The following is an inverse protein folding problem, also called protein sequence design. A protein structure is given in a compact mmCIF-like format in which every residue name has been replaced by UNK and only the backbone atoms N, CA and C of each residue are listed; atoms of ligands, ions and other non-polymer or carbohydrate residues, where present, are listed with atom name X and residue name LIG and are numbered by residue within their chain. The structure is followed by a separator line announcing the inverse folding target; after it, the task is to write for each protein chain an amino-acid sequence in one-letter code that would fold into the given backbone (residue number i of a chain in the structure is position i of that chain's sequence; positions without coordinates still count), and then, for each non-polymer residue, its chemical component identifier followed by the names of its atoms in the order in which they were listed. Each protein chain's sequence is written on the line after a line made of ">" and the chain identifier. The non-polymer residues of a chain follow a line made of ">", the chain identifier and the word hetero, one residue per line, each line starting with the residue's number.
data_IF_982967081134
#
_entry.id   IF_982967081134
#
_cell.length_a   1.000
_cell.length_b   1.000
_cell.length_c   1.000
_cell.angle_alpha   90.00
_cell.angle_beta   90.00
_cell.angle_gamma   90.00
#
_symmetry.space_group_name_H-M   'P 1'
#
loop_
_entity.id
_entity.type
_entity.pdbx_description
1 polymer ?
#
# COMPACT_ATOMS: atom_id res chain seq x y z
N UNK A 1 21.86 -21.66 0.95
CA UNK A 1 22.72 -22.53 -0.52
C UNK A 1 21.78 -23.21 -0.90
N UNK A 2 20.73 -24.32 -0.47
CA UNK A 2 20.14 -24.45 -1.52
C UNK A 2 18.99 -23.76 -1.53
N UNK A 3 18.02 -23.52 -0.96
CA UNK A 3 16.96 -22.47 -0.72
C UNK A 3 17.46 -20.99 -1.69
N UNK A 4 18.63 -20.34 -1.74
CA UNK A 4 18.93 -19.02 -2.22
C UNK A 4 19.00 -19.49 -3.61
N UNK A 5 19.86 -20.78 -4.14
CA UNK A 5 19.63 -20.86 -5.43
C UNK A 5 18.39 -21.54 -5.90
N UNK A 6 17.57 -21.81 -5.27
CA UNK A 6 15.76 -21.96 -5.98
C UNK A 6 15.67 -20.42 -5.85
N UNK A 7 15.67 -19.78 -5.15
CA UNK A 7 15.02 -18.28 -5.13
C UNK A 7 15.80 -17.75 -6.12
N UNK A 8 17.27 -17.44 -6.21
CA UNK A 8 17.50 -16.85 -7.66
C UNK A 8 17.09 -17.37 -8.85
N UNK A 9 16.99 -18.91 -9.38
CA UNK A 9 16.26 -18.79 -10.50
C UNK A 9 14.75 -18.73 -10.56
N UNK A 10 14.39 -18.69 -9.49
CA UNK A 10 13.04 -18.13 -9.41
C UNK A 10 12.97 -16.71 -10.01
N UNK A 11 13.32 -15.50 -9.92
CA UNK A 11 13.67 -14.74 -9.64
C UNK A 11 14.43 -13.59 -11.07
N UNK A 12 15.09 -14.65 -11.31
CA UNK A 12 15.30 -14.98 -13.06
C UNK A 12 14.17 -15.41 -13.90
N UNK A 13 13.33 -16.13 -13.68
CA UNK A 13 12.01 -16.17 -14.44
C UNK A 13 11.67 -15.24 -14.03
N UNK A 14 11.45 -14.33 -12.95
CA UNK A 14 10.47 -13.29 -12.95
C UNK A 14 10.80 -11.99 -13.35
N UNK A 15 12.21 -11.60 -13.42
CA UNK A 15 12.55 -10.61 -14.49
C UNK A 15 11.90 -10.69 -15.75
N UNK A 16 12.62 -12.22 -16.64
CA UNK A 16 12.33 -12.28 -17.66
C UNK A 16 10.12 -11.95 -17.86
N UNK A 17 9.56 -12.34 -17.03
CA UNK A 17 8.40 -12.17 -17.35
C UNK A 17 7.74 -10.76 -17.24
N UNK A 18 8.52 -9.74 -16.16
CA UNK A 18 8.48 -8.42 -16.03
C UNK A 18 9.01 -7.83 -16.67
N UNK A 19 9.82 -8.09 -17.76
CA UNK A 19 10.44 -7.88 -19.03
C UNK A 19 9.76 -7.61 -20.15
N UNK A 20 9.30 -8.68 -20.52
CA UNK A 20 8.12 -8.71 -21.51
C UNK A 20 6.91 -7.46 -20.87
N UNK A 21 6.32 -7.14 -19.64
CA UNK A 21 5.43 -6.66 -19.74
C UNK A 21 5.64 -5.50 -19.74
N UNK A 22 6.70 -5.24 -19.16
CA UNK A 22 7.25 -3.70 -19.38
C UNK A 22 7.71 -3.17 -20.56
N UNK A 23 7.98 -4.20 -21.68
CA UNK A 23 7.99 -3.90 -23.08
C UNK A 23 6.95 -3.75 -23.71
N UNK A 24 5.86 -4.11 -23.41
CA UNK A 24 4.64 -4.31 -23.95
C UNK A 24 4.18 -2.80 -23.36
N UNK A 25 3.99 -2.61 -22.19
CA UNK A 25 3.53 -1.30 -21.86
C UNK A 25 4.39 0.16 -22.60
N UNK A 26 5.58 0.01 -22.47
CA UNK A 26 6.33 1.00 -23.18
C UNK A 26 5.77 1.14 -24.83
N UNK A 27 5.66 0.06 -25.41
CA UNK A 27 4.83 0.24 -26.75
C UNK A 27 3.61 1.01 -26.59
N UNK A 28 2.69 1.09 -25.57
CA UNK A 28 2.15 2.07 -25.46
C UNK A 28 2.01 3.62 -25.29
N UNK A 29 3.29 3.72 -24.10
CA UNK A 29 3.58 4.96 -23.81
C UNK A 29 5.20 4.68 -23.86
N UNK A 30 5.79 5.15 -24.81
CA UNK A 30 7.63 4.91 -24.94
C UNK A 30 7.86 5.80 -23.93
N UNK A 31 8.00 7.18 -23.83
CA UNK A 31 7.82 8.44 -22.95
C UNK A 31 7.82 8.56 -21.35
N UNK A 32 7.24 7.01 -21.10
CA UNK A 32 6.87 7.41 -19.47
C UNK A 32 8.06 7.19 -18.78
N UNK A 33 8.22 8.37 -17.58
CA UNK A 33 9.81 7.89 -16.82
C UNK A 33 9.52 6.79 -16.17
N UNK A 34 8.48 6.28 -15.17
CA UNK A 34 8.51 4.96 -14.41
C UNK A 34 8.59 3.62 -15.26
N UNK A 35 8.39 3.78 -16.63
CA UNK A 35 8.18 2.33 -17.47
C UNK A 35 10.14 2.48 -18.36
N UNK A 36 10.86 3.69 -18.41
CA UNK A 36 11.89 4.12 -18.49
C UNK A 36 13.10 3.49 -17.31
N UNK A 37 12.43 4.15 -16.39
CA UNK A 37 13.32 3.29 -15.35
C UNK A 37 13.35 1.57 -15.11
N UNK A 38 12.17 1.61 -14.69
CA UNK A 38 11.91 -0.09 -14.61
C UNK A 38 12.36 -0.91 -16.04
N UNK A 39 12.65 0.09 -17.13
CA UNK A 39 13.02 -1.25 -18.77
C UNK A 39 15.06 -0.67 -18.33
N UNK A 40 15.48 -0.02 -17.79
CA UNK A 40 16.73 0.62 -17.62
C UNK A 40 17.06 -0.39 -16.42
N UNK A 41 16.67 -0.89 -15.30
CA UNK A 41 16.72 -1.50 -13.82
C UNK A 41 16.69 -3.19 -14.54
N UNK A 42 15.50 -3.51 -15.28
CA UNK A 42 15.65 -4.61 -15.28
C UNK A 42 16.67 -4.95 -16.73
N UNK A 43 17.70 -3.95 -17.38
CA UNK A 43 18.43 -4.40 -18.50
C UNK A 43 19.65 -4.84 -17.30
N UNK A 44 20.13 -3.95 -15.96
CA UNK A 44 20.52 -4.72 -15.04
C UNK A 44 20.68 -5.76 -14.37
N UNK A 45 19.42 -6.19 -14.39
CA UNK A 45 19.30 -7.68 -13.79
C UNK A 45 19.63 -8.40 -14.65
N UNK A 46 18.87 -8.59 -15.86
CA UNK A 46 19.03 -9.79 -17.19
C UNK A 46 20.81 -9.19 -16.97
N UNK A 47 21.43 -8.26 -16.94
CA UNK A 47 22.84 -8.49 -17.24
C UNK A 47 24.02 -9.03 -16.19
N UNK A 48 23.20 -9.32 -14.89
CA UNK A 48 23.49 -10.23 -13.33
C UNK A 48 23.78 -11.59 -14.35
N UNK A 49 22.46 -12.01 -14.12
CA UNK A 49 22.27 -12.73 -14.79
C UNK A 49 22.96 -13.91 -16.01
N UNK A 50 23.21 -12.77 -16.68
CA UNK A 50 23.90 -13.68 -18.08
C UNK A 50 25.47 -14.03 -17.74
N UNK A 51 26.03 -13.08 -17.27
CA UNK A 51 27.09 -12.67 -17.10
C UNK A 51 28.17 -13.19 -15.49
N UNK A 52 27.41 -14.48 -15.11
CA UNK A 52 27.85 -14.65 -13.65
C UNK A 52 27.99 -14.10 -12.59
N UNK A 53 27.60 -12.44 -12.32
CA UNK A 53 27.18 -12.22 -11.03
C UNK A 53 27.91 -11.84 -9.93
N UNK A 54 29.57 -11.12 -11.33
CA UNK A 54 30.59 -11.11 -9.86
C UNK A 54 29.85 -9.54 -9.37
N UNK A 55 29.51 -9.53 -7.95
CA UNK A 55 29.25 -8.87 -7.16
C UNK A 55 27.98 -8.41 -6.23
N UNK A 56 27.12 -8.50 -6.88
CA UNK A 56 25.88 -8.00 -6.39
C UNK A 56 24.80 -9.49 -5.09
N UNK A 57 24.05 -8.70 -4.06
CA UNK A 57 23.92 -9.60 -3.05
C UNK A 57 22.28 -10.15 -3.84
N UNK A 58 21.71 -11.27 -3.28
CA UNK A 58 20.48 -11.45 -3.67
C UNK A 58 19.32 -10.53 -3.25
N UNK A 59 19.75 -10.31 -2.08
CA UNK A 59 18.54 -8.89 -1.17
C UNK A 59 18.86 -7.29 -2.27
N UNK A 60 20.21 -7.12 -2.57
CA UNK A 60 19.95 -6.17 -3.71
C UNK A 60 19.24 -6.41 -4.97
N UNK A 61 19.29 -7.64 -5.55
CA UNK A 61 18.59 -7.88 -6.62
C UNK A 61 17.16 -7.73 -6.40
N UNK A 62 16.82 -8.85 -5.01
CA UNK A 62 15.22 -8.31 -4.96
C UNK A 62 15.12 -6.91 -4.53
N UNK A 63 15.45 -6.26 -4.10
CA UNK A 63 15.12 -4.85 -3.70
C UNK A 63 15.39 -3.76 -5.56
N UNK A 64 15.82 -4.35 -6.31
CA UNK A 64 15.84 -3.71 -7.55
C UNK A 64 14.57 -4.56 -8.19
N UNK A 65 14.38 -5.81 -8.19
CA UNK A 65 13.14 -6.22 -8.40
C UNK A 65 11.89 -5.66 -8.32
N UNK A 66 12.08 -5.39 -6.82
CA UNK A 66 10.93 -5.13 -6.20
C UNK A 66 10.80 -3.24 -6.53
N UNK A 67 11.54 -2.70 -7.01
CA UNK A 67 11.54 -1.69 -7.56
C UNK A 67 11.07 -1.61 -9.00
N UNK A 68 11.46 -2.23 -9.51
CA UNK A 68 10.59 -2.66 -11.26
C UNK A 68 9.16 -2.70 -11.06
N UNK A 69 8.64 -3.90 -10.00
CA UNK A 69 7.11 -3.85 -9.33
C UNK A 69 6.60 -2.55 -9.13
N UNK A 70 7.57 -1.60 -8.06
CA UNK A 70 6.49 -0.51 -7.98
C UNK A 70 6.08 0.50 -9.04
N UNK A 71 7.09 0.66 -10.17
CA UNK A 71 7.01 1.64 -11.65
C UNK A 71 6.27 0.86 -12.18
N UNK A 72 6.21 0.06 -12.45
CA UNK A 72 5.36 -0.78 -13.51
C UNK A 72 3.77 -0.77 -13.15
N UNK A 73 3.36 -1.14 -11.83
CA UNK A 73 2.39 -1.14 -11.16
C UNK A 73 2.23 0.71 -10.69
N UNK A 74 2.54 1.33 -10.93
CA UNK A 74 2.67 3.11 -10.50
C UNK A 74 1.56 3.51 -12.03
N UNK A 75 2.60 2.93 -12.97
CA UNK A 75 1.66 3.69 -14.00
C UNK A 75 0.63 3.00 -14.97
N UNK A 76 0.21 1.65 -14.28
CA UNK A 76 -0.87 1.19 -14.53
C UNK A 76 -1.92 1.15 -13.49
N UNK A 77 -1.71 1.86 -12.10
CA UNK A 77 -2.81 2.11 -11.41
C UNK A 77 -3.13 3.57 -11.77
N UNK A 78 -1.95 4.36 -12.01
CA UNK A 78 -2.97 5.72 -12.85
C UNK A 78 -3.18 5.49 -13.95
N UNK A 79 -3.35 4.56 -14.96
CA UNK A 79 -4.47 4.47 -15.90
C UNK A 79 -5.64 4.13 -15.44
N UNK A 80 -5.38 3.41 -13.89
CA UNK A 80 -6.71 2.93 -14.01
C UNK A 80 -7.56 4.18 -13.37
N UNK A 81 -6.85 5.07 -12.32
CA UNK A 81 -7.60 6.69 -11.75
C UNK A 81 -7.61 7.21 -12.76
N UNK A 82 -7.29 7.72 -13.84
CA UNK A 82 -7.26 8.10 -14.78
C UNK A 82 -8.32 8.01 -16.06
N UNK A 83 -8.75 6.53 -15.74
CA UNK A 83 -10.11 5.91 -16.55
C UNK A 83 -11.39 5.62 -15.59
N UNK A 84 -11.31 6.28 -14.38
CA UNK A 84 -11.95 5.81 -12.93
C UNK A 84 -12.37 5.10 -12.85
N UNK A 85 -11.81 3.74 -13.14
CA UNK A 85 -12.25 2.59 -12.75
C UNK A 85 -13.04 1.84 -13.67
N UNK A 86 -12.88 1.48 -14.35
CA UNK A 86 -14.08 0.73 -15.48
C UNK A 86 -14.44 -0.72 -15.02
N UNK A 87 -16.05 -0.46 -15.05
CA UNK A 87 -16.54 -1.98 -13.99
C UNK A 87 -16.19 -3.34 -14.59
N UNK A 88 -16.22 -3.11 -16.09
CA UNK A 88 -15.94 -4.80 -16.68
C UNK A 88 -14.50 -4.96 -16.58
N UNK A 89 -13.69 -4.06 -16.56
CA UNK A 89 -11.73 -4.12 -16.24
C UNK A 89 -11.41 -4.32 -14.89
N UNK A 90 -11.59 -3.28 -14.21
CA UNK A 90 -11.29 -3.26 -12.90
C UNK A 90 -11.07 -4.11 -12.10
N UNK A 91 -12.04 -5.20 -11.66
CA UNK A 91 -11.96 -6.31 -10.73
C UNK A 91 -10.77 -7.00 -10.95
N UNK A 92 -10.85 -7.14 -12.32
CA UNK A 92 -9.65 -8.59 -12.69
C UNK A 92 -8.35 -7.63 -12.27
N UNK A 93 -8.16 -6.20 -12.99
CA UNK A 93 -6.72 -5.63 -13.35
C UNK A 93 -6.43 -5.00 -11.50
N UNK A 94 -7.13 -4.84 -10.50
CA UNK A 94 -6.80 -4.69 -9.36
C UNK A 94 -6.32 -6.09 -8.61
N UNK A 95 -6.86 -7.05 -8.83
CA UNK A 95 -6.72 -8.30 -9.05
C UNK A 95 -4.90 -8.93 -9.03
N UNK A 96 -4.55 -8.42 -10.81
CA UNK A 96 -3.64 -8.74 -10.63
C UNK A 96 -2.35 -7.85 -10.57
N UNK A 97 -2.75 -6.16 -10.30
CA UNK A 97 -1.84 -5.24 -9.40
C UNK A 97 -1.38 -5.62 -8.08
N UNK A 98 -2.73 -6.46 -7.29
CA UNK A 98 -2.33 -6.68 -5.90
C UNK A 98 -1.24 -8.12 -6.01
N UNK A 99 -1.84 -8.96 -6.75
CA UNK A 99 -0.58 -10.10 -6.49
C UNK A 99 1.01 -9.40 -6.51
N UNK A 100 0.92 -8.70 -8.22
CA UNK A 100 2.46 -8.25 -8.72
C UNK A 100 3.06 -7.36 -7.26
N UNK A 101 2.21 -6.50 -6.71
CA UNK A 101 2.76 -6.01 -5.55
C UNK A 101 3.06 -7.02 -4.23
N UNK A 102 2.21 -7.90 -4.08
CA UNK A 102 2.59 -9.04 -3.12
C UNK A 102 3.69 -9.93 -3.85
N UNK A 103 4.63 -9.82 -4.45
CA UNK A 103 5.35 -10.85 -5.08
C UNK A 103 6.59 -10.75 -4.62
N UNK A 104 6.88 -9.65 -4.51
CA UNK A 104 8.28 -9.35 -3.39
C UNK A 104 8.23 -9.86 -2.40
N UNK A 105 7.31 -9.70 -1.33
CA UNK A 105 7.37 -10.72 0.11
C UNK A 105 7.83 -11.75 -0.03
N UNK A 106 6.75 -12.11 -0.83
CA UNK A 106 6.46 -13.93 -1.59
C UNK A 106 8.15 -14.20 -1.45
N UNK A 107 8.67 -13.75 -2.66
CA UNK A 107 10.50 -13.84 -3.05
C UNK A 107 11.26 -13.65 -2.12
N UNK A 108 10.92 -13.11 -1.28
CA UNK A 108 11.94 -12.67 -0.31
C UNK A 108 11.54 -13.75 1.10
N UNK A 109 10.28 -13.83 1.37
CA UNK A 109 9.49 -15.09 2.68
C UNK A 109 10.08 -14.92 3.84
N UNK A 110 10.44 -15.46 4.69
CA UNK A 110 10.73 -14.84 5.94
C UNK A 110 11.47 -13.69 6.48
N UNK A 111 12.61 -13.30 5.31
CA UNK A 111 13.33 -12.59 5.62
C UNK A 111 12.91 -11.02 4.87
N UNK A 112 11.93 -11.29 4.43
CA UNK A 112 11.02 -9.91 3.74
C UNK A 112 11.24 -8.50 4.49
N UNK A 113 12.16 -8.29 5.30
CA UNK A 113 12.13 -7.36 6.53
C UNK A 113 13.59 -7.20 5.80
N UNK A 114 14.61 -8.04 6.25
CA UNK A 114 15.98 -7.75 6.18
C UNK A 114 16.47 -7.94 4.64
N UNK A 115 15.49 -8.02 3.47
CA UNK A 115 15.68 -8.34 2.41
C UNK A 115 15.75 -6.93 1.71
N UNK A 116 14.32 -6.38 1.96
CA UNK A 116 13.41 -5.23 1.28
C UNK A 116 13.97 -3.94 1.82
N UNK A 117 14.09 -4.30 2.87
CA UNK A 117 14.24 -3.10 4.18
C UNK A 117 12.83 -1.96 4.67
N UNK A 118 13.01 -1.49 5.41
CA UNK A 118 11.95 -0.55 6.21
C UNK A 118 10.73 -0.36 4.67
N UNK A 119 11.86 0.44 4.29
CA UNK A 119 11.21 1.39 3.14
C UNK A 119 10.10 1.08 1.71
N UNK A 120 10.78 -0.31 1.31
CA UNK A 120 10.16 -0.74 -0.13
C UNK A 120 8.76 -1.70 0.90
N UNK A 121 9.10 -2.01 2.08
CA UNK A 121 7.97 -2.88 2.60
C UNK A 121 6.81 -1.80 3.23
N UNK A 122 7.24 -0.78 3.61
CA UNK A 122 6.40 0.21 3.94
C UNK A 122 5.25 0.38 2.57
N UNK A 123 5.93 0.78 1.39
CA UNK A 123 5.72 1.44 0.27
C UNK A 123 4.56 0.16 -0.20
N UNK A 124 5.58 -1.11 -0.48
CA UNK A 124 4.18 -2.37 -0.64
C UNK A 124 3.01 -1.98 -0.26
N UNK A 125 3.16 -1.80 1.24
CA UNK A 125 2.09 -1.99 2.28
C UNK A 125 0.79 -0.92 1.83
N UNK A 126 1.45 0.57 1.33
CA UNK A 126 0.99 1.79 1.22
C UNK A 126 0.58 1.48 -0.15
N UNK A 127 1.36 0.89 -1.51
CA UNK A 127 0.36 0.87 -2.78
C UNK A 127 -0.44 0.26 -2.75
N UNK A 128 -0.85 -1.08 -2.40
CA UNK A 128 -2.19 -1.91 -1.92
C UNK A 128 -3.14 -1.34 -1.21
N UNK A 129 -2.99 -0.69 -0.54
CA UNK A 129 -3.82 0.13 0.30
C UNK A 129 -4.25 1.03 -0.04
N UNK A 130 -3.85 1.95 -1.30
CA UNK A 130 -3.82 3.41 -1.88
C UNK A 130 -4.79 2.48 -3.07
N UNK A 131 -4.03 1.57 -3.66
CA UNK A 131 -4.63 1.21 -5.04
C UNK A 131 -6.56 0.75 -5.06
N UNK A 132 -6.71 0.09 -3.52
CA UNK A 132 -7.76 -0.55 -2.98
C UNK A 132 -8.59 1.19 -2.58
N UNK A 133 -7.91 1.53 -1.75
CA UNK A 133 -8.80 2.95 -1.35
C UNK A 133 -8.91 3.85 -2.68
N UNK A 134 -8.30 3.34 -3.70
CA UNK A 134 -8.91 4.62 -4.99
C UNK A 134 -9.87 3.84 -5.54
N UNK A 135 -9.98 2.82 -5.45
CA UNK A 135 -10.88 1.45 -6.00
C UNK A 135 -12.24 2.09 -5.56
N UNK A 136 -12.29 1.86 -3.89
CA UNK A 136 -13.62 1.72 -2.80
C UNK A 136 -13.62 3.30 -2.98
N UNK A 137 -12.74 4.68 -3.43
CA UNK A 137 -13.28 6.15 -3.73
C UNK A 137 -14.39 6.42 -4.91
N UNK A 138 -13.32 5.40 -5.98
CA UNK A 138 -14.55 5.44 -7.02
C UNK A 138 -15.95 4.96 -6.85
N UNK A 139 -15.92 3.80 -6.27
CA UNK A 139 -16.95 2.85 -6.13
C UNK A 139 -17.83 3.72 -5.31
N UNK A 140 -17.88 4.07 -4.43
CA UNK A 140 -19.22 4.76 -3.32
C UNK A 140 -19.56 5.71 -3.73
N UNK A 141 -19.06 6.37 -4.98
CA UNK A 141 -20.15 7.19 -6.03
C UNK A 141 -21.41 6.55 -6.48
N UNK A 142 -21.04 4.74 -6.84
CA UNK A 142 -21.88 4.30 -7.61
C UNK A 142 -22.88 3.71 -6.67
N UNK A 143 -24.26 4.08 -5.72
CA UNK A 143 -24.86 3.61 -5.27
C UNK A 143 -25.29 1.94 -6.14
N UNK A 144 -25.61 2.37 -7.20
CA UNK A 144 -26.25 1.33 -7.41
C UNK A 144 -25.53 -0.22 -7.65
N UNK A 145 -24.16 0.41 -7.73
CA UNK A 145 -23.18 -1.15 -8.73
C UNK A 145 -22.74 -1.29 -7.12
N UNK A 146 -22.88 -0.96 -5.76
CA UNK A 146 -23.23 -1.38 -3.82
C UNK A 146 -24.40 -2.04 -3.77
N UNK A 147 -25.15 -1.33 -3.97
CA UNK A 147 -26.30 -2.56 -4.05
C UNK A 147 -26.08 -4.01 -4.82
N UNK A 148 -25.48 -4.32 -5.64
CA UNK A 148 -25.42 -5.57 -6.35
C UNK A 148 -23.96 -6.33 -5.91
N UNK A 149 -22.90 -5.47 -5.60
CA UNK A 149 -21.85 -6.09 -4.95
C UNK A 149 -21.30 -5.35 -4.14
N UNK A 150 -22.06 -5.75 -2.93
CA UNK A 150 -22.22 -5.11 -1.75
C UNK A 150 -20.65 -6.18 -0.53
N UNK A 151 -20.88 -7.37 -0.51
CA UNK A 151 -19.85 -7.59 -0.40
C UNK A 151 -18.62 -7.92 -0.92
N UNK A 152 -18.24 -7.39 -2.26
CA UNK A 152 -17.09 -7.27 -3.04
C UNK A 152 -16.13 -6.03 -2.12
N UNK A 153 -17.10 -5.02 -2.55
CA UNK A 153 -16.94 -4.07 -1.33
C UNK A 153 -16.84 -3.48 -0.12
N UNK A 154 -17.18 -4.11 0.17
CA UNK A 154 -16.68 -4.44 2.04
C UNK A 154 -15.50 -5.21 1.86
N UNK A 155 -15.44 -6.60 0.88
CA UNK A 155 -14.16 -7.01 1.14
C UNK A 155 -13.06 -6.31 0.99
N UNK A 156 -12.99 -5.40 -0.08
CA UNK A 156 -12.09 -4.45 -0.67
C UNK A 156 -11.97 -3.78 0.52
N UNK A 157 -12.54 -2.84 1.24
CA UNK A 157 -12.37 -2.18 2.36
C UNK A 157 -11.92 -2.96 3.51
N UNK A 158 -12.40 -4.39 3.75
CA UNK A 158 -11.62 -4.77 5.02
C UNK A 158 -9.79 -4.86 4.41
N UNK A 159 -10.00 -5.41 3.07
CA UNK A 159 -8.20 -5.65 2.72
C UNK A 159 -7.53 -4.93 2.99
N UNK A 160 -7.86 -3.43 2.28
CA UNK A 160 -7.48 -1.78 2.19
C UNK A 160 -6.75 -1.74 3.50
N UNK A 161 -8.05 -1.87 4.48
CA UNK A 161 -7.67 -1.41 5.65
C UNK A 161 -6.88 -2.11 6.33
N UNK A 162 -6.43 -3.02 5.93
CA UNK A 162 -5.20 -4.50 6.54
C UNK A 162 -3.79 -3.82 6.29
N UNK A 163 -3.91 -3.61 4.58
CA UNK A 163 -3.22 -2.84 4.01
C UNK A 163 -1.80 -1.76 4.98
N UNK A 164 -3.37 -0.81 4.90
CA UNK A 164 -2.60 0.60 5.16
C UNK A 164 -2.31 0.40 7.10
N UNK A 165 -2.90 -0.44 7.46
CA UNK A 165 -3.01 -0.64 9.35
C UNK A 165 -1.23 -1.65 9.20
N UNK A 166 -0.89 -1.98 7.79
CA UNK A 166 0.30 -3.36 8.20
C UNK A 166 1.73 -2.13 7.80
N UNK A 167 1.40 -1.62 7.01
CA UNK A 167 1.74 0.07 6.74
C UNK A 167 2.35 0.95 7.67
N UNK A 168 1.52 1.22 8.79
CA UNK A 168 1.49 2.15 9.65
C UNK A 168 2.23 0.99 10.83
N UNK A 169 2.51 0.10 10.19
CA UNK A 169 3.38 -0.74 12.06
C UNK A 169 4.46 -1.48 10.94
N UNK A 170 5.07 -1.34 9.96
CA UNK A 170 6.39 -1.86 9.73
C UNK A 170 7.61 -1.01 10.39
N UNK A 171 7.30 0.64 10.59
CA UNK A 171 8.35 0.62 11.81
C UNK A 171 7.72 1.06 13.40
N UNK A 172 9.11 0.43 14.22
CA UNK A 172 8.66 0.50 15.52
C UNK A 172 8.49 1.74 15.87
N UNK A 173 7.58 2.05 16.67
CA UNK A 173 7.65 3.56 17.75
C UNK A 173 8.91 3.80 18.15
N UNK A 174 9.43 4.86 18.24
CA UNK A 174 10.29 5.34 19.30
C UNK A 174 10.28 5.19 20.47
N UNK A 175 10.92 4.84 21.26
CA UNK A 175 11.16 4.97 22.17
C UNK A 175 11.67 5.84 23.21
N UNK A 176 11.14 6.94 23.50
CA UNK A 176 12.28 8.26 23.77
C UNK A 176 12.63 7.54 25.88
N UNK A 177 13.70 7.37 25.46
CA UNK A 177 14.00 7.36 26.79
C UNK A 177 14.79 8.39 27.31
N UNK A 178 14.88 9.01 28.92
CA UNK A 178 15.35 10.26 29.74
C UNK A 178 16.15 10.71 28.99
N UNK A 179 17.44 9.71 28.83
CA UNK A 179 18.73 10.02 28.73
C UNK A 179 18.99 10.71 26.66
N UNK A 180 17.55 10.97 26.06
CA UNK A 180 18.09 11.37 24.82
C UNK A 180 17.38 12.93 24.55
N UNK A 181 17.97 13.63 24.43
CA UNK A 181 17.76 15.26 24.78
C UNK A 181 17.22 15.78 23.04
N UNK A 182 15.74 15.25 22.94
CA UNK A 182 15.14 15.92 21.78
C UNK A 182 15.38 17.78 21.55
N UNK A 183 16.45 18.41 20.20
CA UNK A 183 16.12 19.81 20.23
C UNK A 183 14.87 20.19 19.58
N UNK A 184 14.02 19.12 19.41
CA UNK A 184 12.81 19.94 19.17
C UNK A 184 11.48 18.43 19.59
N UNK A 185 10.89 18.65 20.48
CA UNK A 185 9.82 18.17 21.52
C UNK A 185 8.39 17.88 20.35
N UNK A 186 8.11 18.52 19.06
CA UNK A 186 7.19 18.41 18.31
C UNK A 186 7.58 16.55 17.30
N UNK A 187 9.15 16.97 16.60
CA UNK A 187 9.72 15.94 16.09
C UNK A 187 9.90 14.30 17.25
N UNK A 188 10.02 14.81 17.93
CA UNK A 188 10.20 13.31 19.16
C UNK A 188 8.68 13.33 19.27
N UNK A 189 7.74 13.57 19.49
CA UNK A 189 6.43 13.13 19.79
C UNK A 189 5.99 12.46 18.72
N UNK A 190 6.03 12.88 16.92
CA UNK A 190 5.74 12.16 16.22
C UNK A 190 6.55 10.65 16.00
N UNK A 191 7.53 10.38 16.74
CA UNK A 191 8.06 9.17 15.78
C UNK A 191 7.84 8.84 17.41
N UNK A 192 7.54 8.38 18.51
CA UNK A 192 6.85 8.08 19.78
C UNK A 192 5.44 7.60 18.66
N UNK A 193 4.57 8.41 18.62
CA UNK A 193 3.18 8.01 17.85
C UNK A 193 3.74 7.43 16.79
N UNK A 194 4.77 6.87 15.68
CA UNK A 194 4.81 6.26 15.09
C UNK A 194 4.98 7.14 13.60
N UNK A 195 4.74 7.84 13.53
CA UNK A 195 4.21 9.16 12.51
C UNK A 195 5.63 9.55 11.32
N UNK A 196 5.94 9.28 10.73
CA UNK A 196 7.09 9.21 10.11
C UNK A 196 7.37 9.49 9.15
N UNK A 197 6.24 10.45 7.88
CA UNK A 197 5.94 10.97 6.87
C UNK A 197 4.84 11.09 6.92
N UNK A 198 4.57 12.57 5.66
CA UNK A 198 3.03 12.39 5.19
C UNK A 198 2.43 11.61 5.19
N UNK A 199 2.88 10.45 4.36
CA UNK A 199 2.04 9.06 3.87
C UNK A 199 1.80 8.52 5.24
N UNK A 200 1.95 8.46 6.35
CA UNK A 200 1.85 8.30 7.15
C UNK A 200 0.14 8.89 7.29
N UNK A 201 0.00 9.92 7.41
CA UNK A 201 -0.94 11.27 7.95
C UNK A 201 -1.81 11.14 6.97
N UNK A 202 -1.25 10.68 6.03
CA UNK A 202 -2.51 10.45 4.58
C UNK A 202 -3.22 8.79 4.90
N UNK A 203 -2.09 8.19 5.12
CA UNK A 203 -2.82 6.81 5.54
C UNK A 203 -3.81 6.34 6.83
N UNK A 204 -3.44 7.32 7.89
CA UNK A 204 -4.80 7.58 9.13
C UNK A 204 -5.61 8.14 8.01
N UNK A 205 -6.00 9.17 7.05
CA UNK A 205 -7.20 9.70 6.80
C UNK A 205 -7.78 8.81 5.87
N UNK A 206 -6.78 7.77 5.04
CA UNK A 206 -7.88 6.88 4.23
C UNK A 206 -8.23 5.45 4.77
N UNK A 207 -7.44 4.84 6.39
CA UNK A 207 -8.24 3.99 7.03
C UNK A 207 -9.28 4.56 7.59
N UNK A 208 -9.31 5.64 7.84
CA UNK A 208 -10.79 6.65 8.58
C UNK A 208 -11.55 6.30 7.52
N UNK A 209 -12.02 6.85 6.22
CA UNK A 209 -12.81 7.02 5.58
C UNK A 209 -13.32 5.74 4.67
N UNK A 210 -12.38 4.53 4.88
CA UNK A 210 -12.60 3.23 4.57
C UNK A 210 -13.21 2.57 5.38
N UNK A 211 -13.16 2.92 6.91
CA UNK A 211 -14.23 2.41 8.03
C UNK A 211 -15.75 2.84 8.00
N UNK A 212 -15.06 4.58 7.68
CA UNK A 212 -16.63 4.84 7.81
C UNK A 212 -17.86 4.17 6.30
N UNK A 213 -17.36 3.75 5.53
CA UNK A 213 -17.69 3.40 4.46
C UNK A 213 -18.10 1.83 4.37
N UNK A 214 -17.50 1.46 5.42
CA UNK A 214 -17.67 0.17 5.73
C UNK A 214 -18.79 0.15 6.74
N UNK A 215 -18.96 1.14 7.82
CA UNK A 215 -19.94 0.91 9.09
C UNK A 215 -21.63 1.44 8.17
N UNK A 216 -20.86 2.62 7.49
CA UNK A 216 -22.33 2.99 6.68
C UNK A 216 -23.09 1.59 5.63
N UNK A 217 -22.28 1.04 5.12
CA UNK A 217 -23.00 -0.58 4.52
C UNK A 217 -22.95 -1.82 5.07
N UNK A 218 -22.36 -1.86 6.31
CA UNK A 218 -22.60 -2.88 6.91
C UNK A 218 -23.78 -3.10 8.09
N UNK A 219 -24.41 -2.11 8.71
CA UNK A 219 -25.37 -1.45 9.15
C UNK A 219 -26.66 -1.23 8.19
N UNK A 220 -26.83 -1.29 6.63
CA UNK A 220 -27.86 -1.87 5.86
C UNK A 220 -27.90 -2.63 5.21
N UNK A 221 -27.07 -4.06 6.09
CA UNK A 221 -27.03 -5.42 6.35
C UNK A 221 -28.21 -5.83 7.36
N UNK A 222 -29.25 -6.31 6.98
CA UNK A 222 -30.04 -7.26 7.89
C UNK A 222 -29.43 -8.64 8.29
N UNK A 223 -28.87 -9.43 7.51
CA UNK A 223 -28.93 -10.59 7.35
C UNK A 223 -27.11 -11.03 6.73
N UNK A 224 -26.81 -11.50 7.64
CA UNK A 224 -25.78 -12.81 7.78
C UNK A 224 -24.90 -13.22 8.59
N UNK A 225 -25.32 -14.09 9.46
CA UNK A 225 -24.67 -15.42 10.24
C UNK A 225 -23.32 -16.17 9.75
N UNK A 226 -22.10 -15.28 8.84
CA UNK A 226 -21.40 -15.64 8.52
C UNK A 226 -20.08 -14.68 9.16
N UNK A 227 -18.93 -15.99 9.96
CA UNK A 227 -17.67 -15.14 10.19
C UNK A 227 -17.46 -14.58 11.24
N UNK A 228 -17.71 -13.93 12.28
CA UNK A 228 -18.14 -12.78 12.91
C UNK A 228 -15.52 -12.31 13.51
N UNK A 229 -15.46 -13.42 13.13
CA UNK A 229 -14.01 -13.43 13.91
C UNK A 229 -12.95 -12.70 12.95
N UNK A 230 -12.91 -12.83 11.52
CA UNK A 230 -12.34 -12.26 10.68
C UNK A 230 -12.49 -10.75 10.35
N UNK A 231 -13.63 -10.44 10.92
CA UNK A 231 -14.25 -8.92 10.72
C UNK A 231 -13.59 -8.01 11.33
N UNK A 232 -12.68 -7.27 10.69
CA UNK A 232 -12.44 -6.09 11.09
C UNK A 232 -13.54 -5.32 11.97
N UNK A 233 -13.01 -4.44 13.27
CA UNK A 233 -13.77 -3.66 13.90
C UNK A 233 -13.85 -2.32 13.49
N UNK A 234 -14.05 -2.05 12.76
CA UNK A 234 -14.30 -0.54 11.56
C UNK A 234 -14.67 0.41 12.30
N UNK A 235 -15.34 0.56 13.25
CA UNK A 235 -15.66 1.63 14.17
C UNK A 235 -14.92 1.88 15.05
N UNK A 236 -14.50 1.19 15.80
CA UNK A 236 -13.15 1.15 16.64
C UNK A 236 -11.63 1.66 15.96
N UNK A 237 -11.41 1.13 14.62
CA UNK A 237 -10.29 1.33 14.00
C UNK A 237 -10.03 2.80 13.70
N UNK A 238 -11.54 3.14 12.76
CA UNK A 238 -11.61 4.28 12.02
C UNK A 238 -11.86 5.55 13.42
N UNK A 239 -12.19 5.13 14.79
CA UNK A 239 -12.42 6.08 15.70
C UNK A 239 -11.16 6.22 16.21
N UNK A 240 -10.28 5.70 16.38
CA UNK A 240 -8.56 5.40 16.96
C UNK A 240 -7.83 5.85 16.11
N UNK A 241 -7.97 5.80 14.95
CA UNK A 241 -7.07 6.49 13.84
C UNK A 241 -7.62 7.91 13.55
N UNK A 242 -8.74 8.24 13.03
CA UNK A 242 -8.98 9.46 13.06
C UNK A 242 -8.59 10.82 14.05
N UNK A 243 -8.71 9.91 15.52
CA UNK A 243 -8.33 11.01 16.61
C UNK A 243 -7.22 11.37 16.64
N UNK A 244 -5.72 9.72 16.34
CA UNK A 244 -4.54 10.27 16.28
C UNK A 244 -4.31 11.24 14.89
N UNK A 245 -4.83 11.07 13.58
CA UNK A 245 -4.62 12.36 12.79
C UNK A 245 -4.83 13.72 13.40
N UNK A 246 -6.00 13.72 13.72
CA UNK A 246 -6.88 15.45 13.96
C UNK A 246 -5.43 16.09 15.16
N UNK A 247 -5.77 14.80 15.97
CA UNK A 247 -4.29 15.35 16.75
C UNK A 247 -2.95 15.58 16.64
N UNK A 248 -2.76 14.86 15.63
CA UNK A 248 -1.20 15.40 14.79
C UNK A 248 -1.23 16.76 13.89
N UNK A 249 -2.68 16.84 13.46
CA UNK A 249 -2.88 17.86 12.34
C UNK A 249 -3.12 19.25 13.00
N UNK A 250 -3.55 19.45 14.06
CA UNK A 250 -4.56 20.58 14.74
C UNK A 250 -2.88 20.84 16.06
N UNK A 251 -2.38 19.78 16.41
CA UNK A 251 -1.41 19.87 17.48
C UNK A 251 -0.11 20.54 16.36
N UNK A 252 1.19 19.64 16.37
CA UNK A 252 2.43 20.12 16.38
C UNK A 252 2.09 20.09 14.54
N UNK A 253 1.61 20.41 13.53
CA UNK A 253 1.08 20.03 12.72
C UNK A 253 0.52 21.01 11.96
N UNK A 254 -0.20 22.04 13.12
CA UNK A 254 -1.27 23.04 12.97
C UNK A 254 -0.65 24.11 11.84
N UNK A 255 -1.82 24.68 10.95
CA UNK A 255 -0.96 25.50 9.72
C UNK A 255 0.02 25.02 8.58
N UNK A 256 0.17 23.75 8.54
CA UNK A 256 1.38 23.15 7.52
C UNK A 256 -0.07 22.46 6.06
N UNK A 257 -1.02 22.77 6.31
CA UNK A 257 -1.88 22.72 5.19
C UNK A 257 -2.68 21.14 5.26
N UNK A 258 -2.72 20.72 6.43
CA UNK A 258 -3.36 19.66 6.52
C UNK A 258 -4.73 20.21 6.60
N UNK A 259 -6.08 19.50 6.25
CA UNK A 259 -7.59 19.38 6.45
C UNK A 259 -8.20 18.46 7.54
N UNK A 260 -8.86 18.92 8.76
CA UNK A 260 -8.95 17.76 9.30
C UNK A 260 -10.67 17.91 9.63
N UNK A 261 -11.32 18.71 8.69
CA UNK A 261 -12.85 18.79 8.63
C UNK A 261 -13.52 17.26 8.31
N UNK A 262 -13.25 17.27 7.59
CA UNK A 262 -13.63 15.59 6.79
C UNK A 262 -13.46 14.65 8.03
N UNK A 263 -12.24 14.83 8.40
CA UNK A 263 -12.02 13.61 9.42
C UNK A 263 -12.78 13.79 10.73
N UNK A 264 -13.24 14.85 11.49
CA UNK A 264 -13.81 15.30 12.16
C UNK A 264 -15.46 15.07 11.76
N UNK A 265 -15.92 15.36 11.07
CA UNK A 265 -17.31 14.57 10.48
C UNK A 265 -17.52 13.42 10.26
N UNK A 266 -16.23 12.86 10.11
CA UNK A 266 -16.64 11.01 9.88
C UNK A 266 -16.54 10.67 11.40
N UNK A 267 -15.74 11.25 12.20
CA UNK A 267 -16.06 10.93 13.64
C UNK A 267 -16.97 11.35 14.53
N UNK A 268 -17.77 12.21 13.99
CA UNK A 268 -18.99 12.32 14.95
C UNK A 268 -20.25 11.32 14.35
N UNK A 269 -20.11 10.57 13.31
CA UNK A 269 -20.71 9.53 12.91
C UNK A 269 -20.28 8.39 13.46
N UNK A 270 -19.01 7.75 13.90
CA UNK A 270 -18.50 6.77 14.22
C UNK A 270 -18.85 6.75 15.59
N UNK A 271 -18.66 7.82 16.51
CA UNK A 271 -18.98 8.07 18.00
C UNK A 271 -20.59 7.52 18.51
#
# INVERSE_FOLDING_TARGET
>A
MADDYRRSVELERRIFELDNKCASLRTEKPDDDYLQNASSILDKLKTYYRHGGESSSLPKLLQDYTQVVLDITFYEENKLVDQEFPEDTSPFKIQQLLQDLTEPEVLAGRLVQSVLGLELLECLYWRRGALLYMYCHTLHQRKQWIKKNKATFLKCLQEGVRYLMRMLQVRNSVKLNDGVVFHDSATANFLAEGIFSDTHLLTMMYIGEMCFWAVKYEDCSMDTTERKEDRLHFRDIGTQILHKYVLACEGPLQGQGWNTENAKEILSILQ
#
